data_IF_016022331997
#
_entry.id   IF_016022331997
#
_cell.length_a   1.000
_cell.length_b   1.000
_cell.length_c   1.000
_cell.angle_alpha   90.00
_cell.angle_beta   90.00
_cell.angle_gamma   90.00
#
_symmetry.space_group_name_H-M   'P 1'
#
loop_
_entity.id
_entity.type
_entity.pdbx_description
1 polymer ?
#
# COMPACT_ATOMS: atom_id res chain seq x y z
N UNK A 1 -15.23 9.46 -9.76
CA UNK A 1 -14.90 8.44 -9.01
C UNK A 1 -13.89 8.34 -7.57
N UNK A 2 -15.12 8.72 -6.26
CA UNK A 2 -13.66 8.82 -4.85
C UNK A 2 -13.21 7.79 -4.81
N UNK A 3 -11.70 7.97 -4.55
CA UNK A 3 -10.97 6.72 -4.28
C UNK A 3 -11.02 6.67 -2.79
N UNK A 4 -11.69 5.51 -2.49
CA UNK A 4 -11.92 4.77 -0.80
C UNK A 4 -10.98 4.65 0.21
N UNK A 5 -10.65 5.89 0.64
CA UNK A 5 -9.77 5.91 1.57
C UNK A 5 -9.84 4.99 2.69
N UNK A 6 -9.48 4.25 3.26
CA UNK A 6 -9.57 3.46 4.45
C UNK A 6 -8.82 3.24 5.43
N UNK A 7 -7.84 4.72 4.98
CA UNK A 7 -7.26 5.22 6.25
C UNK A 7 -6.82 6.68 6.12
N UNK A 8 -7.54 6.93 7.70
CA UNK A 8 -6.79 8.64 7.56
C UNK A 8 -5.43 8.89 7.11
N UNK A 9 -5.43 10.25 6.46
CA UNK A 9 -4.63 11.76 6.49
C UNK A 9 -3.10 11.56 6.97
N UNK A 10 -3.71 11.61 8.66
CA UNK A 10 -1.99 11.58 9.45
C UNK A 10 -1.61 9.84 9.01
N UNK A 11 -2.25 8.99 9.68
CA UNK A 11 -1.50 7.43 9.21
C UNK A 11 -1.13 6.89 7.61
N UNK A 12 -1.81 7.64 6.64
CA UNK A 12 -1.00 7.61 5.14
C UNK A 12 -0.22 8.78 5.14
N UNK A 13 0.33 9.74 5.72
CA UNK A 13 1.12 10.21 5.71
C UNK A 13 2.68 9.60 6.64
N UNK A 14 2.34 9.58 7.52
CA UNK A 14 3.55 8.74 8.50
C UNK A 14 3.86 7.41 7.44
N UNK A 15 2.59 6.59 6.55
CA UNK A 15 3.20 5.81 6.09
C UNK A 15 3.94 5.62 4.65
N UNK A 16 4.10 6.60 4.48
CA UNK A 16 4.49 7.40 3.14
C UNK A 16 6.08 7.59 3.55
N UNK A 17 6.04 8.39 5.03
CA UNK A 17 7.21 8.97 5.53
C UNK A 17 8.38 7.63 5.48
N UNK A 18 7.37 6.54 6.15
CA UNK A 18 7.70 4.96 6.32
C UNK A 18 8.64 4.26 4.89
N UNK A 19 7.72 4.85 4.15
CA UNK A 19 8.09 4.29 2.67
C UNK A 19 9.35 5.16 2.01
N UNK A 20 9.91 5.93 2.56
CA UNK A 20 11.23 7.09 1.73
C UNK A 20 12.13 6.10 1.61
N UNK A 21 12.68 5.11 3.10
CA UNK A 21 13.53 4.43 3.31
C UNK A 21 13.79 3.04 2.68
N UNK A 22 12.36 2.47 2.70
CA UNK A 22 12.13 0.95 2.15
C UNK A 22 12.82 1.07 0.91
N UNK A 23 13.65 -0.47 0.61
CA UNK A 23 14.02 -0.12 -0.95
C UNK A 23 12.96 -1.32 -1.45
N UNK A 24 12.53 -1.25 -2.83
CA UNK A 24 11.32 -1.85 -3.76
C UNK A 24 11.82 -3.63 -3.21
N UNK A 25 10.50 -4.14 -2.79
CA UNK A 25 10.54 -5.68 -2.15
C UNK A 25 10.67 -6.71 -3.61
N UNK A 26 9.84 -6.17 -4.69
CA UNK A 26 9.07 -6.39 -5.71
C UNK A 26 9.31 -5.84 -6.58
N UNK A 27 9.07 -6.52 -8.25
CA UNK A 27 10.00 -5.54 -9.62
C UNK A 27 8.67 -5.93 -10.40
N UNK A 28 7.73 -5.23 -11.21
CA UNK A 28 7.11 -5.86 -11.91
C UNK A 28 7.45 -5.59 -13.32
N UNK A 29 8.11 -6.73 -13.94
CA UNK A 29 8.25 -6.80 -15.26
C UNK A 29 7.24 -6.95 -16.75
N UNK A 30 7.72 -7.76 -17.76
CA UNK A 30 7.15 -7.75 -19.39
C UNK A 30 5.86 -8.91 -18.91
N UNK A 31 5.80 -9.62 -18.01
CA UNK A 31 4.41 -10.59 -17.24
C UNK A 31 2.95 -9.69 -16.55
N UNK A 32 3.56 -8.52 -16.62
CA UNK A 32 2.67 -7.45 -16.36
C UNK A 32 2.61 -8.03 -14.41
N UNK A 33 1.09 -6.99 -13.85
CA UNK A 33 0.94 -7.47 -12.57
C UNK A 33 0.66 -8.76 -12.10
N UNK A 34 0.00 -9.56 -12.82
CA UNK A 34 -0.37 -11.15 -12.28
C UNK A 34 0.32 -11.84 -11.75
N UNK A 35 1.78 -11.97 -12.75
CA UNK A 35 2.99 -12.58 -12.11
C UNK A 35 3.74 -11.87 -11.00
N UNK A 36 3.37 -10.81 -10.48
CA UNK A 36 3.73 -10.48 -9.25
C UNK A 36 3.12 -10.63 -8.29
N UNK A 37 1.63 -10.69 -8.35
CA UNK A 37 1.03 -10.80 -7.33
C UNK A 37 0.98 -11.86 -6.32
N UNK A 38 1.52 -12.75 -6.24
CA UNK A 38 1.85 -13.76 -5.40
C UNK A 38 3.16 -13.47 -4.46
N UNK A 39 3.95 -12.74 -4.53
CA UNK A 39 4.88 -12.47 -3.98
C UNK A 39 4.64 -11.09 -3.69
N UNK A 40 3.82 -10.00 -4.33
CA UNK A 40 3.31 -8.91 -3.10
C UNK A 40 2.54 -9.67 -2.15
N UNK A 41 1.59 -10.10 -2.30
CA UNK A 41 0.85 -10.88 -1.13
C UNK A 41 1.79 -11.38 0.03
N UNK A 42 2.35 -12.13 -0.06
CA UNK A 42 3.58 -12.65 0.73
C UNK A 42 4.03 -11.77 1.27
N UNK A 43 4.65 -10.86 0.94
CA UNK A 43 5.28 -9.77 1.57
C UNK A 43 4.82 -8.43 2.11
N UNK A 44 3.45 -8.38 2.01
CA UNK A 44 2.51 -7.55 3.04
C UNK A 44 1.58 -8.76 3.97
N UNK A 45 1.81 -9.73 3.72
CA UNK A 45 1.77 -10.62 5.28
C UNK A 45 2.45 -10.75 6.08
N UNK A 46 4.02 -10.48 5.56
CA UNK A 46 4.64 -10.57 6.43
C UNK A 46 5.59 -9.33 6.89
N UNK A 47 5.95 -7.97 6.54
CA UNK A 47 5.96 -6.92 6.68
C UNK A 47 4.96 -5.74 6.87
N UNK A 48 3.63 -6.55 6.37
CA UNK A 48 2.77 -5.22 5.88
C UNK A 48 2.91 -3.73 5.10
N UNK A 49 4.18 -3.68 4.89
CA UNK A 49 3.94 -2.56 4.03
C UNK A 49 5.42 -2.46 3.17
N UNK A 50 5.14 -2.39 1.85
CA UNK A 50 5.61 -2.81 0.47
C UNK A 50 5.92 -1.84 -0.43
N UNK A 51 7.10 -1.86 -0.55
CA UNK A 51 7.32 -0.72 -2.01
C UNK A 51 7.61 -1.71 -3.20
N UNK A 52 6.86 -1.76 -4.20
CA UNK A 52 7.09 -2.15 -5.39
C UNK A 52 7.47 -1.06 -6.72
N UNK A 53 8.00 -1.87 -7.60
CA UNK A 53 8.38 -0.98 -8.85
C UNK A 53 8.20 -1.73 -9.71
N UNK A 54 8.19 -0.72 -11.05
CA UNK A 54 7.68 -1.31 -12.09
C UNK A 54 8.91 -1.19 -13.01
N UNK A 55 8.90 -2.15 -13.84
CA UNK A 55 10.17 -2.38 -14.75
C UNK A 55 9.88 -1.35 -16.15
N UNK A 56 11.17 -0.81 -16.76
CA UNK A 56 10.31 0.37 -18.07
C UNK A 56 9.68 -0.68 -18.82
N UNK A 57 9.71 -2.06 -18.77
CA UNK A 57 8.89 -3.15 -19.64
C UNK A 57 7.64 -2.57 -19.81
N UNK A 58 7.55 -2.31 -18.51
CA UNK A 58 6.07 -2.41 -17.90
C UNK A 58 4.90 -2.19 -19.03
N UNK A 59 3.66 -1.84 -19.20
CA UNK A 59 3.00 -0.94 -20.58
C UNK A 59 2.00 -1.02 -19.63
N UNK A 60 1.04 0.55 -19.81
CA UNK A 60 0.02 1.12 -19.19
C UNK A 60 0.36 2.12 -18.19
N UNK A 61 -1.04 2.50 -17.81
CA UNK A 61 -0.96 3.89 -16.96
C UNK A 61 -0.57 3.10 -15.51
N UNK A 62 0.42 3.93 -14.64
CA UNK A 62 1.36 3.16 -13.28
C UNK A 62 -0.07 3.31 -12.42
N UNK A 63 -0.94 4.30 -12.09
CA UNK A 63 -1.58 4.84 -11.04
C UNK A 63 -2.39 3.65 -11.59
N UNK A 64 -3.51 3.77 -12.58
CA UNK A 64 -4.12 2.50 -12.39
C UNK A 64 -3.41 0.73 -12.33
N UNK A 65 -1.94 1.15 -12.73
CA UNK A 65 -2.16 -0.57 -12.51
C UNK A 65 -2.16 -0.77 -10.79
N UNK A 66 -1.16 0.24 -10.16
CA UNK A 66 -1.19 0.08 -9.12
C UNK A 66 -2.46 -0.01 -7.79
N UNK A 67 -3.14 0.67 -8.27
CA UNK A 67 -4.87 0.73 -7.93
C UNK A 67 -4.91 -0.68 -8.08
N UNK A 68 -5.18 -1.59 -9.16
CA UNK A 68 -5.71 -2.79 -9.79
C UNK A 68 -4.83 -3.48 -8.65
N UNK A 69 -3.31 -3.18 -8.03
CA UNK A 69 -2.67 -4.50 -7.30
C UNK A 69 -3.05 -4.06 -5.77
N UNK A 70 -3.36 -2.88 -5.77
CA UNK A 70 -4.13 -2.60 -4.49
C UNK A 70 -5.94 -3.28 -4.14
N UNK A 71 -6.35 -3.34 -5.13
CA UNK A 71 -7.46 -3.31 -4.90
C UNK A 71 -7.54 -4.99 -4.95
N UNK A 72 -6.74 -6.00 -5.87
CA UNK A 72 -6.93 -7.65 -5.86
C UNK A 72 -6.14 -8.14 -5.03
N UNK A 73 -5.30 -7.28 -4.16
CA UNK A 73 -4.37 -7.94 -2.78
C UNK A 73 -5.76 -7.71 -1.75
N UNK A 74 -6.57 -7.07 -1.41
CA UNK A 74 -7.43 -5.62 -0.47
C UNK A 74 -6.24 -4.90 0.35
N UNK A 75 -5.40 -4.45 -0.29
CA UNK A 75 -4.63 -3.98 0.13
C UNK A 75 -4.66 -1.80 -0.16
N UNK A 76 -4.10 -1.26 0.51
CA UNK A 76 -4.43 0.40 0.58
C UNK A 76 -3.19 1.10 -0.56
N UNK A 77 -3.77 1.58 -1.24
CA UNK A 77 -2.22 2.02 -2.42
C UNK A 77 -2.49 3.53 -1.68
N UNK A 78 -1.03 3.69 -0.93
CA UNK A 78 -0.72 4.58 -0.32
C UNK A 78 -0.15 5.92 -0.84
N UNK A 79 0.97 5.62 -2.14
CA UNK A 79 1.36 6.35 -2.91
C UNK A 79 2.06 6.19 -4.02
N UNK A 80 2.10 6.67 -5.32
CA UNK A 80 2.37 6.35 -6.49
C UNK A 80 3.36 7.31 -6.65
N UNK A 81 4.82 6.88 -7.09
CA UNK A 81 6.21 7.67 -6.92
C UNK A 81 7.14 7.30 -8.23
N UNK A 82 6.70 7.76 -9.34
CA UNK A 82 7.80 7.34 -10.59
C UNK A 82 7.15 6.15 -10.92
N UNK A 83 8.47 5.13 -10.80
CA UNK A 83 8.35 4.01 -11.17
C UNK A 83 8.03 3.45 -9.93
N UNK A 84 7.81 3.76 -8.70
CA UNK A 84 7.22 3.14 -7.77
C UNK A 84 6.18 3.42 -7.08
N UNK A 85 5.32 2.66 -6.40
CA UNK A 85 4.47 2.34 -5.21
C UNK A 85 4.64 1.78 -4.48
N UNK A 86 3.75 2.31 -3.10
CA UNK A 86 3.83 1.37 -1.71
C UNK A 86 2.38 1.54 -1.49
N UNK A 87 2.41 0.10 -1.21
CA UNK A 87 1.19 -0.73 -0.34
C UNK A 87 0.88 -0.85 1.35
N UNK A 88 -0.19 -0.23 1.54
CA UNK A 88 -0.09 -0.80 2.91
C UNK A 88 -1.54 -2.18 3.05
N UNK A 89 -0.95 -2.98 3.90
CA UNK A 89 -2.04 -3.94 4.62
C UNK A 89 -1.78 -4.66 5.75
N UNK A 90 -3.02 -4.62 7.00
CA UNK A 90 -2.46 -4.27 7.89
C UNK A 90 -2.51 -6.45 8.59
N UNK A 91 -1.07 -6.61 9.14
CA UNK A 91 -0.62 -8.03 8.92
C UNK A 91 -1.79 -8.82 10.15
N UNK A 92 -2.50 -7.89 10.75
CA UNK A 92 -3.56 -8.54 11.87
C UNK A 92 -4.97 -8.31 10.72
N UNK A 93 -5.07 -8.15 9.90
CA UNK A 93 -6.18 -7.80 8.99
C UNK A 93 -7.25 -6.09 9.37
N UNK A 94 -7.92 -5.73 8.77
CA UNK A 94 -8.96 -4.38 8.38
C UNK A 94 -9.31 -4.41 9.77
N UNK A 95 -10.21 -5.06 9.88
CA UNK A 95 -10.95 -5.36 11.03
C UNK A 95 -10.98 -5.16 12.38
N UNK A 96 -9.33 -5.36 12.19
CA UNK A 96 -8.70 -5.52 14.08
C UNK A 96 -8.38 -4.31 14.11
N UNK A 97 -6.98 -3.61 12.77
CA UNK A 97 -6.77 -2.67 12.73
C UNK A 97 -7.51 -1.26 13.02
N UNK A 98 -8.28 -1.34 11.90
CA UNK A 98 -9.16 0.05 12.22
C UNK A 98 -9.85 0.08 13.60
N UNK A 99 -10.66 -0.70 14.08
CA UNK A 99 -10.83 -1.17 15.93
C UNK A 99 -10.09 -0.33 16.81
N UNK A 100 -8.69 -0.48 16.06
CA UNK A 100 -7.39 -0.14 16.89
C UNK A 100 -6.99 1.14 16.99
N UNK A 101 -7.37 1.55 15.33
CA UNK A 101 -6.89 3.10 15.63
C UNK A 101 -8.30 3.95 15.88
N UNK A 102 -9.92 3.17 15.68
CA UNK A 102 -11.14 4.00 16.48
C UNK A 102 -10.63 4.21 18.11
N UNK A 103 -9.51 3.41 18.70
CA UNK A 103 -9.81 3.51 20.17
C UNK A 103 -8.44 4.02 20.61
N UNK A 104 -7.70 4.25 19.77
CA UNK A 104 -5.99 5.08 20.16
C UNK A 104 -6.32 6.45 19.68
N UNK A 105 -6.91 6.21 19.10
CA UNK A 105 -7.26 8.24 19.10
C UNK A 105 -8.13 8.67 19.81
N UNK A 106 -8.51 8.62 20.95
CA UNK A 106 -9.39 8.69 22.35
C UNK A 106 -8.62 9.70 23.71
N UNK A 107 -7.18 10.22 22.88
CA UNK A 107 -6.46 10.62 24.00
C UNK A 107 -6.16 12.29 23.05
N UNK A 108 -7.06 12.73 22.74
CA UNK A 108 -6.95 14.43 22.12
C UNK A 108 -7.69 14.90 23.32
N UNK A 109 -7.09 15.34 24.46
CA UNK A 109 -8.02 16.74 25.08
C UNK A 109 -7.37 17.97 24.19
N UNK A 110 -8.95 18.29 24.30
CA UNK A 110 -8.80 19.94 23.75
C UNK A 110 -9.22 20.66 25.10
N UNK A 111 -8.12 21.66 25.57
CA UNK A 111 -8.34 22.87 26.58
C UNK A 111 -8.17 23.17 25.14
#
# INVERSE_FOLDING_TARGET
MQEEKRLPGKIRRRMRSMGIDISPAVNIGKRGIDAAMGEIDRQLKDLGLVKVKFLKSVVGERKELAREVAMRLDAELIEVRGRTFLLFRPREGWSKYLRKLRRGTGGGSNN
#
